data_IF_711697539170
#
_entry.id   IF_711697539170
#
_cell.length_a   1.000
_cell.length_b   1.000
_cell.length_c   1.000
_cell.angle_alpha   90.00
_cell.angle_beta   90.00
_cell.angle_gamma   90.00
#
_symmetry.space_group_name_H-M   'P 1'
#
loop_
_entity.id
_entity.type
_entity.pdbx_description
1 polymer ?
#
# COMPACT_ATOMS: atom_id res chain seq x y z
N UNK A 1 20.91 16.38 -9.85
CA UNK A 1 20.33 16.54 -11.41
C UNK A 1 19.83 15.60 -11.48
N UNK A 2 19.12 14.83 -11.41
CA UNK A 2 18.37 14.09 -11.92
C UNK A 2 16.57 13.35 -11.45
N UNK A 3 16.19 14.51 -12.07
CA UNK A 3 14.64 15.19 -11.83
C UNK A 3 14.13 15.04 -13.71
N UNK A 4 14.90 15.53 -14.42
CA UNK A 4 14.92 15.48 -16.00
C UNK A 4 14.53 14.59 -16.51
N UNK A 5 14.86 12.98 -15.99
CA UNK A 5 14.63 11.67 -16.54
C UNK A 5 13.57 11.32 -16.13
N UNK A 6 12.79 11.37 -15.18
CA UNK A 6 11.65 11.11 -14.23
C UNK A 6 10.43 11.82 -15.31
N UNK A 7 10.56 13.40 -15.43
CA UNK A 7 9.32 13.96 -16.05
C UNK A 7 9.42 13.52 -17.76
N UNK A 8 10.25 13.30 -18.13
CA UNK A 8 9.98 12.57 -19.70
C UNK A 8 9.51 11.16 -19.54
N UNK A 9 9.22 10.74 -18.49
CA UNK A 9 8.84 9.17 -18.24
C UNK A 9 7.53 9.51 -18.43
N UNK A 10 7.10 10.30 -17.61
CA UNK A 10 5.57 10.75 -17.01
C UNK A 10 4.79 11.51 -18.15
N UNK A 11 5.62 11.51 -19.33
CA UNK A 11 4.39 11.83 -20.51
C UNK A 11 3.92 10.80 -21.24
N UNK A 12 2.29 10.93 -22.00
CA UNK A 12 1.53 10.02 -22.21
C UNK A 12 1.90 9.64 -23.33
N UNK A 13 1.77 8.27 -23.96
CA UNK A 13 2.43 7.31 -24.99
C UNK A 13 2.34 7.89 -26.35
N UNK A 14 1.24 9.10 -26.50
CA UNK A 14 0.76 10.05 -27.33
C UNK A 14 1.90 10.90 -27.99
N UNK A 15 2.37 11.44 -26.68
CA UNK A 15 3.33 12.16 -27.17
C UNK A 15 4.51 11.85 -26.86
N UNK A 16 4.93 10.21 -27.04
CA UNK A 16 6.47 10.07 -26.80
C UNK A 16 6.76 9.52 -25.76
N UNK A 17 6.29 9.73 -24.52
CA UNK A 17 6.11 9.41 -23.14
C UNK A 17 5.80 7.53 -22.94
N UNK A 18 6.40 7.16 -21.56
CA UNK A 18 5.81 5.70 -21.20
C UNK A 18 4.50 5.92 -20.45
N UNK A 19 3.38 6.54 -20.91
CA UNK A 19 2.46 6.73 -20.04
C UNK A 19 2.48 6.27 -18.10
N UNK A 20 3.33 6.77 -17.89
CA UNK A 20 3.49 6.96 -16.31
C UNK A 20 2.74 7.29 -15.31
N UNK A 21 1.47 7.10 -15.84
CA UNK A 21 0.47 7.21 -14.63
C UNK A 21 0.05 6.09 -13.67
N UNK A 22 1.27 4.99 -14.15
CA UNK A 22 1.39 3.92 -13.46
C UNK A 22 2.13 4.30 -12.33
N UNK A 23 2.94 4.57 -12.16
CA UNK A 23 4.34 4.66 -11.44
C UNK A 23 4.07 5.34 -10.16
N UNK A 24 3.04 6.56 -10.47
CA UNK A 24 2.35 6.96 -8.72
C UNK A 24 1.76 5.62 -8.28
N UNK A 25 1.42 5.14 -8.82
CA UNK A 25 -0.16 3.80 -8.15
C UNK A 25 0.99 2.47 -8.25
N UNK A 26 2.05 2.28 -9.01
CA UNK A 26 2.74 1.53 -8.66
C UNK A 26 3.36 1.26 -7.27
N UNK A 27 3.83 2.62 -7.33
CA UNK A 27 4.31 3.08 -5.93
C UNK A 27 3.72 2.93 -4.55
N UNK A 28 2.85 3.74 -5.29
CA UNK A 28 1.07 3.15 -3.62
C UNK A 28 0.96 2.20 -3.14
N UNK A 29 0.94 0.83 -4.75
CA UNK A 29 0.98 -0.67 -4.71
C UNK A 29 1.95 -1.27 -3.74
N UNK A 30 3.60 -0.53 -3.58
CA UNK A 30 4.50 -1.12 -3.61
C UNK A 30 4.39 -0.81 -1.96
N UNK A 31 3.70 0.78 -1.65
CA UNK A 31 3.80 0.80 -0.19
C UNK A 31 2.60 -0.06 0.69
N UNK A 32 1.65 -0.43 -0.27
CA UNK A 32 0.80 -1.21 0.28
C UNK A 32 0.99 -2.52 0.19
N UNK A 33 1.86 -2.84 -0.44
CA UNK A 33 2.35 -4.29 -0.31
C UNK A 33 3.67 -4.55 1.21
N UNK A 34 4.51 -3.38 1.37
CA UNK A 34 5.48 -3.03 2.49
C UNK A 34 4.42 -3.02 3.90
N UNK A 35 3.47 -2.32 3.54
CA UNK A 35 2.16 -2.14 4.99
C UNK A 35 1.58 -3.53 5.21
N UNK A 36 1.26 -4.34 4.25
CA UNK A 36 1.04 -5.82 4.26
C UNK A 36 2.17 -6.98 5.25
N UNK A 37 3.08 -6.12 4.17
CA UNK A 37 4.35 -7.02 4.94
C UNK A 37 4.71 -7.07 6.60
N UNK A 38 3.97 -5.88 7.10
CA UNK A 38 4.48 -5.39 8.25
C UNK A 38 3.44 -6.07 8.87
N UNK A 39 2.41 -5.68 8.28
CA UNK A 39 1.08 -6.46 9.44
C UNK A 39 0.83 -8.13 9.34
N UNK A 40 1.89 -8.86 8.62
CA UNK A 40 1.88 -10.15 8.30
C UNK A 40 3.29 -10.78 9.14
N UNK A 41 3.96 -10.06 9.38
CA UNK A 41 5.55 -10.50 9.52
C UNK A 41 5.71 -9.26 10.78
N UNK A 42 5.02 -9.42 11.84
CA UNK A 42 5.19 -8.50 13.53
C UNK A 42 6.36 -8.66 14.00
N UNK A 43 7.48 -10.06 13.70
CA UNK A 43 8.49 -9.94 14.21
C UNK A 43 9.64 -10.05 13.60
N UNK A 44 9.30 -8.77 12.24
CA UNK A 44 10.52 -8.52 11.29
C UNK A 44 10.78 -7.29 11.92
N UNK A 45 12.39 -6.95 12.14
CA UNK A 45 12.84 -5.62 12.49
C UNK A 45 12.15 -4.23 12.10
N UNK A 46 11.75 -4.45 11.21
CA UNK A 46 11.08 -3.59 10.59
C UNK A 46 9.64 -3.25 11.12
N UNK A 47 8.82 -4.37 11.03
CA UNK A 47 7.85 -4.03 11.81
C UNK A 47 7.66 -3.74 12.99
N UNK A 48 8.69 -4.43 13.88
CA UNK A 48 9.04 -3.92 15.32
C UNK A 48 9.43 -2.76 15.57
N UNK A 49 10.32 -1.75 14.67
CA UNK A 49 10.67 -0.49 14.69
C UNK A 49 9.28 0.29 14.88
N UNK A 50 8.61 0.14 13.46
CA UNK A 50 7.57 0.69 13.28
C UNK A 50 6.76 0.62 13.93
N UNK A 51 6.39 -0.15 14.76
CA UNK A 51 5.36 -0.88 15.70
C UNK A 51 5.68 0.45 17.22
N UNK A 52 7.08 -0.03 17.38
CA UNK A 52 7.00 1.00 18.43
C UNK A 52 7.41 2.58 18.45
N UNK A 53 7.20 3.04 17.70
CA UNK A 53 7.22 4.23 17.13
C UNK A 53 5.87 4.59 16.61
N UNK A 54 5.30 3.83 16.08
CA UNK A 54 4.31 4.76 15.20
C UNK A 54 2.54 4.23 15.81
N UNK A 55 2.64 2.74 16.22
CA UNK A 55 2.05 1.76 16.60
C UNK A 55 2.00 0.52 17.86
N UNK A 56 2.16 1.43 18.79
CA UNK A 56 2.81 0.52 19.94
C UNK A 56 1.46 -0.44 20.76
N UNK A 57 0.45 0.44 20.61
CA UNK A 57 -1.35 -0.28 21.52
C UNK A 57 -1.97 0.05 20.57
N UNK A 58 -1.84 0.39 19.06
CA UNK A 58 -2.84 0.18 18.62
C UNK A 58 -2.76 -0.55 17.04
N UNK A 59 -3.67 -1.09 16.05
CA UNK A 59 -3.51 -1.85 14.85
C UNK A 59 -3.09 -0.50 13.84
N UNK A 60 -2.14 -0.60 13.01
CA UNK A 60 -1.24 0.19 11.75
C UNK A 60 -2.61 0.64 10.88
N UNK A 61 -3.63 -0.25 10.92
CA UNK A 61 -4.70 -0.28 9.69
C UNK A 61 -6.13 0.95 10.87
N UNK A 62 -5.67 1.50 11.52
CA UNK A 62 -6.92 2.35 12.43
C UNK A 62 -6.23 3.50 13.05
N UNK A 63 -4.51 3.69 12.51
CA UNK A 63 -3.97 5.21 12.67
C UNK A 63 -4.52 6.00 11.54
N UNK A 64 -5.09 7.25 11.87
CA UNK A 64 -5.16 8.23 11.38
C UNK A 64 -4.41 9.37 11.51
N UNK A 65 -3.73 9.30 12.65
CA UNK A 65 -2.76 10.38 12.89
C UNK A 65 -1.20 10.13 13.82
N UNK A 66 -0.62 10.42 13.49
CA UNK A 66 1.22 10.32 14.11
C UNK A 66 1.45 11.45 14.34
N UNK A 67 2.15 11.49 15.46
CA UNK A 67 2.66 13.18 16.10
C UNK A 67 3.71 12.55 15.38
N UNK A 68 4.23 13.78 14.33
CA UNK A 68 5.68 13.98 14.15
C UNK A 68 5.50 12.68 13.29
N UNK A 69 5.19 12.66 11.68
CA UNK A 69 5.31 11.23 11.28
C UNK A 69 6.69 11.44 10.31
N UNK A 70 7.53 10.54 9.97
CA UNK A 70 8.10 11.06 8.41
C UNK A 70 7.33 10.62 7.30
N UNK A 71 8.51 11.25 6.60
CA UNK A 71 7.61 11.40 5.50
C UNK A 71 7.24 9.79 4.42
N UNK A 72 8.39 8.69 4.45
CA UNK A 72 8.08 7.64 4.56
C UNK A 72 6.69 6.83 5.06
N UNK A 73 6.59 6.96 6.46
CA UNK A 73 5.20 6.95 7.51
C UNK A 73 4.09 7.20 6.27
N UNK A 74 3.93 8.49 6.17
CA UNK A 74 2.65 9.37 5.64
C UNK A 74 2.39 8.75 4.42
N UNK A 75 3.68 8.15 3.39
CA UNK A 75 2.97 7.61 2.14
C UNK A 75 2.51 6.69 2.07
N UNK A 76 3.23 5.46 3.35
CA UNK A 76 2.42 3.89 3.81
C UNK A 76 1.22 4.51 4.48
N UNK A 77 0.95 5.33 4.98
CA UNK A 77 -0.37 5.73 5.55
C UNK A 77 -1.71 6.28 3.83
N UNK A 78 -0.99 6.96 3.10
CA UNK A 78 -1.83 6.89 2.04
C UNK A 78 -2.02 5.67 1.33
N UNK A 79 -1.45 5.09 1.56
CA UNK A 79 -1.31 3.51 0.28
C UNK A 79 -2.54 2.63 2.02
N UNK A 80 -2.70 2.79 2.82
CA UNK A 80 -3.58 2.25 3.75
C UNK A 80 -5.18 2.19 3.11
N UNK A 81 -5.57 2.94 2.53
CA UNK A 81 -6.90 2.64 1.79
C UNK A 81 -6.88 1.61 0.75
N UNK A 82 -6.11 1.54 -0.26
CA UNK A 82 -5.73 0.46 -0.91
C UNK A 82 -5.19 -0.61 -0.69
N UNK A 83 -5.05 -0.96 0.99
CA UNK A 83 -4.36 -1.98 1.25
C UNK A 83 -5.94 -2.44 1.69
N UNK A 84 -6.65 -1.63 2.44
CA UNK A 84 -7.98 -2.32 3.34
C UNK A 84 -9.03 -2.50 2.10
N UNK A 85 -9.01 -1.63 1.10
CA UNK A 85 -9.90 -2.27 -0.12
C UNK A 85 -9.49 -3.78 -0.53
N UNK A 86 -8.15 -4.09 -0.70
CA UNK A 86 -7.85 -5.39 -1.53
C UNK A 86 -8.08 -6.16 -0.51
N UNK A 87 -7.77 -6.37 1.01
CA UNK A 87 -7.70 -7.12 1.89
C UNK A 87 -9.08 -7.85 1.84
N UNK A 88 -10.12 -6.93 1.89
CA UNK A 88 -11.84 -6.58 1.61
C UNK A 88 -11.93 -7.52 0.46
N UNK A 89 -11.60 -7.26 -0.54
CA UNK A 89 -11.98 -7.87 -2.03
C UNK A 89 -11.34 -9.29 -2.03
N UNK A 90 -10.09 -9.66 -1.25
CA UNK A 90 -10.12 -11.24 -1.01
C UNK A 90 -10.30 -11.92 -0.04
N UNK A 91 -10.82 -11.65 0.65
CA UNK A 91 -12.06 -11.84 1.93
C UNK A 91 -13.54 -12.48 1.50
N UNK A 92 -13.89 -11.00 0.54
CA UNK A 92 -14.99 -11.57 0.08
C UNK A 92 -14.57 -12.55 -1.57
N UNK A 93 -13.69 -12.81 -1.98
CA UNK A 93 -13.79 -13.77 -2.95
C UNK A 93 -13.61 -15.10 -2.39
N UNK A 94 -13.02 -15.43 -1.17
CA UNK A 94 -12.62 -16.39 -0.08
C UNK A 94 -13.95 -17.19 0.36
N UNK A 95 -15.33 -16.29 0.58
CA UNK A 95 -16.40 -16.72 0.78
C UNK A 95 -17.45 -16.82 -0.35
N UNK A 96 -17.26 -16.66 -1.63
CA UNK A 96 -18.23 -16.62 -2.47
C UNK A 96 -17.36 -17.73 -2.85
N UNK A 97 -16.15 -18.59 -2.69
CA UNK A 97 -15.99 -19.87 -2.98
C UNK A 97 -16.36 -20.72 -2.26
N UNK A 98 -16.70 -20.38 -0.83
CA UNK A 98 -17.42 -21.75 -0.16
C UNK A 98 -18.60 -21.52 -0.02
N UNK A 99 -19.47 -20.67 -0.85
CA UNK A 99 -21.50 -21.30 -1.08
C UNK A 99 -21.10 -22.64 -1.41
N UNK A 100 -21.97 -23.46 -0.62
CA UNK A 100 -22.23 -24.41 -1.08
C UNK A 100 -23.73 -24.70 -2.08
N UNK A 101 -23.97 -23.45 -2.72
CA UNK A 101 -24.70 -23.61 -3.66
C UNK A 101 -24.16 -23.38 -4.74
N UNK A 102 -23.04 -22.99 -5.48
CA UNK A 102 -22.35 -22.37 -6.70
C UNK A 102 -22.73 -24.12 -7.03
N UNK A 103 -23.87 -24.28 -7.80
CA UNK A 103 -24.26 -25.31 -9.06
C UNK A 103 -23.66 -24.28 -10.64
N UNK A 104 -23.24 -24.90 -10.90
CA UNK A 104 -22.65 -24.68 -12.70
C UNK A 104 -23.86 -25.08 -13.33
#
# INVERSE_FOLDING_TARGET
MHWIAWEKICIPLEEGGLEFRDLKNFNIALLAKQLWRILYYPSSLLARVLKARYFRHSNPLDIEKSNAPSYGWRSMLAAKDLLKAGIRKNIASGERAMDPNYSG
#
